data_IF_195416574721
#
_entry.id   IF_195416574721
#
_cell.length_a   1.000
_cell.length_b   1.000
_cell.length_c   1.000
_cell.angle_alpha   90.00
_cell.angle_beta   90.00
_cell.angle_gamma   90.00
#
_symmetry.space_group_name_H-M   'P 1'
#
loop_
_entity.id
_entity.type
_entity.pdbx_description
1 polymer ?
#
# COMPACT_ATOMS: atom_id res chain seq x y z
N UNK A 1 8.55 -27.20 15.31
CA UNK A 1 9.44 -25.91 15.67
C UNK A 1 9.84 -25.36 14.41
N UNK A 2 10.43 -25.63 13.67
CA UNK A 2 10.69 -24.63 12.37
C UNK A 2 9.67 -23.94 11.56
N UNK A 3 8.21 -24.07 11.22
CA UNK A 3 7.91 -24.04 10.53
C UNK A 3 6.92 -22.79 11.69
N UNK A 4 6.49 -22.94 12.86
CA UNK A 4 6.26 -22.10 13.46
C UNK A 4 7.07 -20.50 13.65
N UNK A 5 8.83 -21.16 13.92
CA UNK A 5 9.85 -19.85 13.66
C UNK A 5 9.64 -19.19 12.36
N UNK A 6 9.33 -20.25 11.36
CA UNK A 6 9.61 -19.38 9.97
C UNK A 6 8.11 -18.36 9.77
N UNK A 7 7.38 -18.45 10.22
CA UNK A 7 5.40 -17.87 10.17
C UNK A 7 6.17 -16.51 10.82
N UNK A 8 7.04 -16.80 12.04
CA UNK A 8 7.04 -15.46 13.28
C UNK A 8 8.09 -14.84 12.56
N UNK A 9 8.96 -15.33 11.36
CA UNK A 9 10.42 -14.64 10.98
C UNK A 9 9.71 -13.78 10.27
N UNK A 10 8.55 -14.08 8.75
CA UNK A 10 8.04 -13.34 8.01
C UNK A 10 7.13 -11.92 8.84
N UNK A 11 6.44 -13.10 9.70
CA UNK A 11 5.42 -11.95 10.51
C UNK A 11 6.67 -10.62 10.92
N UNK A 12 7.50 -10.84 11.76
CA UNK A 12 8.71 -10.13 12.43
C UNK A 12 9.08 -9.32 11.31
N UNK A 13 9.44 -9.40 10.13
CA UNK A 13 10.54 -8.85 8.96
C UNK A 13 9.26 -7.73 8.36
N UNK A 14 7.86 -8.49 7.94
CA UNK A 14 7.29 -7.63 7.68
C UNK A 14 6.61 -6.62 8.58
N UNK A 15 6.17 -6.44 9.81
CA UNK A 15 5.84 -6.11 11.04
C UNK A 15 7.01 -4.75 11.33
N UNK A 16 8.26 -5.08 11.42
CA UNK A 16 9.13 -4.57 11.65
C UNK A 16 9.10 -3.29 10.19
N UNK A 17 8.89 -3.68 9.03
CA UNK A 17 9.16 -2.54 7.49
C UNK A 17 7.93 -1.89 7.57
N UNK A 18 6.59 -2.82 8.17
CA UNK A 18 5.49 -1.67 7.67
C UNK A 18 5.19 -0.87 8.90
N UNK A 19 5.77 -0.22 10.03
CA UNK A 19 6.13 -0.17 11.50
C UNK A 19 7.07 1.55 10.91
N UNK A 20 7.88 0.96 10.35
CA UNK A 20 9.18 1.93 9.76
C UNK A 20 8.70 2.76 8.56
N UNK A 21 7.80 2.10 7.15
CA UNK A 21 7.07 3.08 6.78
C UNK A 21 5.61 4.22 7.65
N UNK A 22 5.26 3.53 8.74
CA UNK A 22 4.36 4.54 9.31
C UNK A 22 5.20 6.06 10.27
N UNK A 23 6.54 5.18 10.56
CA UNK A 23 7.24 6.21 11.63
C UNK A 23 7.85 7.21 9.82
N UNK A 24 7.83 6.90 8.97
CA UNK A 24 8.82 7.70 7.87
C UNK A 24 7.19 8.52 7.77
N UNK A 25 5.94 8.31 7.11
CA UNK A 25 4.67 8.99 6.86
C UNK A 25 4.69 10.02 7.79
N UNK A 26 4.51 10.02 9.32
CA UNK A 26 4.57 10.89 10.34
C UNK A 26 5.72 12.07 10.34
N UNK A 27 7.38 11.63 10.24
CA UNK A 27 7.90 12.31 10.38
C UNK A 27 8.74 13.03 9.15
N UNK A 28 8.25 12.52 7.92
CA UNK A 28 8.41 13.43 6.50
C UNK A 28 6.82 14.16 6.74
N UNK A 29 6.08 14.17 7.10
CA UNK A 29 5.08 15.42 7.35
C UNK A 29 5.56 16.10 8.37
N UNK A 30 6.20 15.92 9.25
CA UNK A 30 6.30 17.12 9.99
C UNK A 30 7.74 17.90 9.42
N UNK A 31 8.51 17.03 8.93
CA UNK A 31 9.46 18.17 8.56
C UNK A 31 9.02 18.67 6.92
N UNK A 32 8.19 18.05 6.58
CA UNK A 32 7.68 18.73 5.17
C UNK A 32 6.67 20.56 5.80
N UNK A 33 6.08 20.08 6.58
CA UNK A 33 5.71 20.93 7.77
C UNK A 33 6.55 22.24 8.11
N UNK A 34 7.35 22.09 8.66
CA UNK A 34 8.55 22.63 9.11
C UNK A 34 9.70 23.45 8.29
N UNK A 35 9.96 22.39 6.74
CA UNK A 35 10.59 23.11 5.31
C UNK A 35 9.86 24.15 5.10
N UNK A 36 8.26 23.74 4.81
CA UNK A 36 7.82 25.40 4.26
C UNK A 36 7.29 26.22 5.26
N UNK A 37 6.91 25.96 6.41
CA UNK A 37 7.20 27.26 7.49
C UNK A 37 8.21 27.83 7.91
N UNK A 38 9.42 27.55 7.40
CA UNK A 38 11.08 27.90 7.41
C UNK A 38 11.54 28.47 6.40
N UNK A 39 11.25 28.07 5.02
CA UNK A 39 11.89 28.42 3.67
C UNK A 39 11.32 29.99 3.99
N UNK A 40 12.62 31.06 3.42
CA UNK A 40 12.74 32.00 3.78
C UNK A 40 10.99 32.74 3.19
N UNK A 41 10.53 33.17 4.22
CA UNK A 41 9.10 33.84 4.02
C UNK A 41 10.15 35.34 3.35
N UNK A 42 9.57 35.51 1.43
CA UNK A 42 10.14 36.62 0.93
C UNK A 42 9.67 37.64 2.12
N UNK A 43 10.66 38.48 2.15
CA UNK A 43 9.81 40.20 3.06
C UNK A 43 8.61 40.45 2.11
N UNK A 44 7.44 40.29 2.49
CA UNK A 44 6.34 40.61 1.51
C UNK A 44 6.65 42.13 1.89
N UNK A 45 7.16 42.87 1.13
CA UNK A 45 7.36 44.63 1.19
C UNK A 45 5.99 44.92 1.04
N UNK A 46 5.77 45.81 1.86
CA UNK A 46 4.23 46.38 1.36
C UNK A 46 4.20 47.39 0.41
N UNK A 47 5.07 46.89 -0.82
CA UNK A 47 4.88 47.27 -2.40
C UNK A 47 3.39 47.94 -2.91
N UNK A 48 2.97 48.72 -3.58
CA UNK A 48 1.63 48.75 -4.23
C UNK A 48 1.28 47.63 -4.86
N UNK A 49 2.15 46.77 -5.66
CA UNK A 49 2.06 45.87 -6.61
C UNK A 49 2.13 44.77 -6.30
N UNK A 50 2.55 44.27 -4.96
CA UNK A 50 2.49 43.24 -4.61
C UNK A 50 1.37 42.96 -3.77
N UNK A 51 0.61 44.12 -2.95
CA UNK A 51 -0.89 44.25 -2.12
C UNK A 51 -1.62 43.93 -3.68
N UNK A 52 -1.71 44.74 -4.49
CA UNK A 52 -2.76 44.81 -5.42
C UNK A 52 -2.58 43.16 -5.95
N UNK A 53 -2.17 42.62 -6.29
CA UNK A 53 -1.34 40.93 -7.32
C UNK A 53 -2.27 40.31 -6.04
N UNK A 54 -1.60 40.24 -4.78
CA UNK A 54 -2.47 39.30 -3.84
C UNK A 54 -3.79 39.77 -3.46
N UNK A 55 -4.46 40.84 -3.76
CA UNK A 55 -5.68 41.00 -3.33
C UNK A 55 -6.21 40.01 -4.83
N UNK A 56 -6.26 40.42 -5.98
CA UNK A 56 -6.66 39.53 -7.49
C UNK A 56 -6.44 38.47 -7.25
N UNK A 57 -5.40 37.74 -6.89
CA UNK A 57 -5.09 36.23 -6.53
C UNK A 57 -6.12 35.70 -5.36
N UNK A 58 -6.31 36.24 -4.23
CA UNK A 58 -7.13 36.11 -3.56
C UNK A 58 -8.73 36.34 -4.10
N UNK A 59 -9.02 37.13 -4.49
CA UNK A 59 -10.41 37.16 -5.01
C UNK A 59 -11.00 36.13 -6.48
N UNK A 60 -9.80 35.24 -7.30
CA UNK A 60 -9.51 34.39 -7.84
C UNK A 60 -9.73 33.62 -7.29
N UNK A 61 -9.10 32.61 -6.29
CA UNK A 61 -8.96 31.70 -5.36
C UNK A 61 -10.47 31.76 -4.92
N UNK A 62 -10.62 32.53 -4.45
CA UNK A 62 -12.54 33.01 -4.14
C UNK A 62 -13.63 32.19 -4.93
N UNK A 63 -12.92 32.63 -6.01
CA UNK A 63 -13.82 32.33 -7.28
C UNK A 63 -13.82 31.08 -7.86
N UNK A 64 -12.79 30.67 -7.90
CA UNK A 64 -12.38 29.02 -8.35
C UNK A 64 -12.82 27.71 -6.84
N UNK A 65 -12.47 28.41 -5.65
CA UNK A 65 -13.02 27.70 -4.77
C UNK A 65 -14.76 27.52 -4.22
N UNK A 66 -15.63 28.90 -5.03
CA UNK A 66 -16.95 28.75 -4.85
C UNK A 66 -17.38 27.27 -5.07
N UNK A 67 -17.67 26.67 -4.59
CA UNK A 67 -18.59 25.44 -5.32
C UNK A 67 -20.22 25.83 -6.32
N UNK A 68 -20.25 27.18 -6.02
CA UNK A 68 -21.60 27.18 -7.05
C UNK A 68 -21.22 27.78 -8.22
N UNK A 69 -19.89 28.15 -8.37
CA UNK A 69 -19.11 29.46 -9.24
C UNK A 69 -18.53 28.49 -10.54
N UNK A 70 -19.17 28.69 -11.77
CA UNK A 70 -18.41 28.08 -13.23
C UNK A 70 -17.29 28.35 -13.35
N UNK A 71 -15.85 27.95 -13.32
CA UNK A 71 -15.17 29.01 -13.49
C UNK A 71 -14.73 28.61 -15.58
N UNK A 72 -14.66 29.81 -16.05
CA UNK A 72 -14.41 30.12 -17.50
C UNK A 72 -13.36 29.39 -17.78
N UNK A 73 -13.42 28.74 -18.69
CA UNK A 73 -11.68 27.94 -19.16
C UNK A 73 -11.10 28.90 -20.17
N UNK A 74 -9.93 28.84 -19.23
CA UNK A 74 -8.97 29.94 -19.51
C UNK A 74 -8.35 31.37 -18.47
N UNK A 75 -9.12 31.36 -17.65
CA UNK A 75 -9.18 32.29 -16.90
C UNK A 75 -7.48 32.52 -16.07
N UNK A 76 -6.80 32.97 -16.43
CA UNK A 76 -5.33 33.07 -15.65
C UNK A 76 -4.85 33.94 -15.00
N UNK A 77 -4.52 34.18 -13.82
CA UNK A 77 -3.68 35.08 -13.33
C UNK A 77 -2.10 35.37 -13.64
N UNK A 78 -1.69 36.27 -14.30
CA UNK A 78 -0.37 36.88 -14.23
C UNK A 78 0.23 37.44 -13.33
N UNK A 79 1.38 37.02 -12.58
CA UNK A 79 1.54 37.67 -11.44
C UNK A 79 3.14 38.06 -11.78
N UNK A 80 3.46 39.40 -11.42
CA UNK A 80 4.34 39.71 -11.41
C UNK A 80 5.47 40.15 -10.73
N UNK A 81 5.16 40.22 -9.34
CA UNK A 81 5.74 39.91 -7.77
C UNK A 81 6.82 39.15 -7.37
N UNK A 82 8.02 39.41 -7.88
CA UNK A 82 8.56 38.18 -7.71
C UNK A 82 8.59 37.47 -6.32
N UNK A 83 8.17 38.63 -4.91
CA UNK A 83 7.83 37.94 -3.23
C UNK A 83 6.67 36.38 -3.95
N UNK A 84 5.32 37.40 -4.43
CA UNK A 84 4.02 36.82 -4.65
C UNK A 84 4.20 35.43 -5.57
N UNK A 85 5.42 35.12 -6.48
CA UNK A 85 5.68 34.10 -7.35
C UNK A 85 6.45 33.23 -6.49
N UNK A 86 7.25 33.83 -5.79
CA UNK A 86 8.24 32.96 -4.55
C UNK A 86 7.35 32.00 -4.07
N UNK A 87 6.23 32.78 -2.90
CA UNK A 87 5.49 32.08 -2.16
C UNK A 87 4.41 31.14 -2.76
N UNK A 88 4.07 31.41 -3.98
CA UNK A 88 3.09 30.69 -4.55
C UNK A 88 4.04 29.61 -5.40
N UNK A 89 5.43 29.42 -5.58
CA UNK A 89 6.04 28.43 -5.97
C UNK A 89 6.46 27.17 -4.80
N UNK A 90 6.33 28.01 -3.54
CA UNK A 90 6.70 27.21 -2.74
C UNK A 90 5.69 26.39 -1.96
N UNK A 91 4.24 27.17 -2.31
CA UNK A 91 3.12 26.25 -2.47
C UNK A 91 2.98 25.17 -2.69
N UNK A 92 3.16 25.33 -4.25
CA UNK A 92 3.06 24.65 -5.28
C UNK A 92 4.25 23.49 -5.17
N UNK A 93 5.02 23.50 -4.73
CA UNK A 93 6.27 22.30 -4.43
C UNK A 93 5.56 21.72 -3.34
N UNK A 94 5.44 22.10 -1.96
CA UNK A 94 4.69 21.81 -1.22
C UNK A 94 3.57 20.27 -1.07
N UNK A 95 2.84 21.05 -2.48
CA UNK A 95 1.22 20.06 -2.60
C UNK A 95 2.00 18.74 -3.43
N UNK A 96 2.84 19.35 -4.43
CA UNK A 96 3.67 18.44 -5.43
C UNK A 96 4.24 17.12 -5.08
N UNK A 97 5.31 17.78 -3.94
CA UNK A 97 6.11 17.22 -3.23
C UNK A 97 5.16 15.65 -2.02
N UNK A 98 4.43 16.35 -1.57
CA UNK A 98 3.61 15.44 -0.84
C UNK A 98 2.77 14.59 -1.28
N UNK A 99 2.15 14.95 -2.75
CA UNK A 99 1.42 13.74 -3.59
C UNK A 99 2.37 12.70 -4.39
N UNK A 100 3.53 13.25 -4.67
CA UNK A 100 4.37 12.10 -5.14
C UNK A 100 4.71 11.32 -4.30
N UNK A 101 5.12 11.86 -3.07
CA UNK A 101 5.47 11.09 -1.77
C UNK A 101 4.59 10.07 -1.25
N UNK A 102 3.22 10.52 -1.32
CA UNK A 102 1.85 9.21 -1.02
C UNK A 102 2.16 8.44 -2.08
N UNK A 103 1.88 8.62 -3.39
CA UNK A 103 1.95 7.90 -4.67
C UNK A 103 2.95 6.89 -4.46
N UNK A 104 4.48 7.02 -4.06
CA UNK A 104 5.32 6.33 -4.07
C UNK A 104 5.10 5.19 -2.80
N UNK A 105 4.63 5.92 -1.42
CA UNK A 105 4.35 5.02 -0.21
C UNK A 105 3.06 4.40 -0.20
N UNK A 106 2.28 4.70 -1.20
CA UNK A 106 1.09 3.43 -1.69
C UNK A 106 1.69 2.68 -2.29
N UNK A 107 2.15 2.63 -3.46
CA UNK A 107 3.33 1.94 -4.33
C UNK A 107 4.25 0.47 -3.55
N UNK A 108 4.90 1.06 -2.04
CA UNK A 108 5.70 0.48 -1.91
C UNK A 108 4.92 -0.02 -0.44
N UNK A 109 3.91 0.60 -0.07
CA UNK A 109 2.99 -0.50 0.92
C UNK A 109 2.38 -1.40 0.53
N UNK A 110 1.85 -1.30 -1.10
CA UNK A 110 0.70 -2.67 -1.60
C UNK A 110 2.26 -3.53 -2.04
N UNK A 111 3.17 -3.14 -2.81
CA UNK A 111 4.42 -4.04 -2.89
C UNK A 111 5.03 -4.86 -1.34
N UNK A 112 4.69 -4.22 -0.36
CA UNK A 112 4.95 -5.23 0.97
C UNK A 112 3.70 -6.20 0.93
N UNK A 113 2.44 -5.88 0.88
CA UNK A 113 1.03 -6.60 0.76
C UNK A 113 1.52 -7.91 0.08
N UNK A 114 1.57 -7.64 -1.38
CA UNK A 114 2.09 -8.67 -1.98
C UNK A 114 2.67 -9.66 -1.37
N UNK A 115 4.29 -8.96 -1.15
CA UNK A 115 5.58 -10.07 -0.85
C UNK A 115 4.43 -10.82 0.61
N UNK A 116 3.99 -9.90 2.03
CA UNK A 116 3.44 -10.61 2.65
C UNK A 116 3.13 -11.85 2.66
N UNK A 117 2.19 -12.27 1.68
CA UNK A 117 1.30 -13.05 1.20
C UNK A 117 2.02 -13.55 0.01
N UNK A 118 3.00 -13.83 -0.62
CA UNK A 118 3.64 -14.56 -1.19
C UNK A 118 4.64 -15.43 -0.39
N UNK A 119 5.30 -14.50 0.97
CA UNK A 119 6.42 -14.86 1.78
C UNK A 119 5.25 -16.09 2.86
N UNK A 120 4.37 -15.89 3.31
CA UNK A 120 3.73 -16.73 4.03
C UNK A 120 3.33 -17.95 3.04
N UNK A 121 2.44 -18.08 1.72
CA UNK A 121 2.67 -18.74 1.28
C UNK A 121 3.80 -20.27 0.78
N UNK A 122 4.79 -19.59 0.52
CA UNK A 122 5.95 -19.79 1.00
C UNK A 122 6.08 -20.74 1.45
N UNK A 123 6.12 -20.45 2.69
CA UNK A 123 6.55 -20.90 4.42
C UNK A 123 5.67 -22.43 4.15
N UNK A 124 4.15 -21.55 4.00
CA UNK A 124 3.28 -23.09 4.04
C UNK A 124 3.27 -24.05 3.08
N UNK A 125 3.62 -23.94 1.68
CA UNK A 125 4.00 -24.99 0.77
C UNK A 125 5.29 -25.68 0.80
N UNK A 126 6.42 -24.93 1.59
CA UNK A 126 7.39 -25.44 2.02
C UNK A 126 7.19 -26.67 2.98
N UNK A 127 6.48 -26.27 4.08
CA UNK A 127 6.47 -27.01 5.66
C UNK A 127 5.19 -28.08 4.90
N UNK A 128 4.33 -27.87 3.97
CA UNK A 128 3.12 -28.82 3.75
C UNK A 128 3.55 -29.40 2.50
N UNK A 129 4.29 -29.55 1.13
CA UNK A 129 4.29 -30.32 0.11
C UNK A 129 3.50 -30.91 -0.37
N UNK A 130 3.13 -31.57 0.07
CA UNK A 130 1.60 -32.46 -0.31
C UNK A 130 0.59 -31.73 -1.07
N UNK A 131 0.80 -30.34 -0.60
CA UNK A 131 -0.39 -29.21 -1.47
C UNK A 131 -0.06 -28.75 -3.15
N UNK A 132 1.24 -29.51 -3.09
CA UNK A 132 1.61 -28.84 -4.45
C UNK A 132 0.89 -30.28 -5.26
N UNK A 133 0.89 -31.06 -5.35
CA UNK A 133 0.13 -32.78 -5.67
C UNK A 133 -1.19 -32.11 -6.77
N UNK A 134 -1.68 -30.92 -6.10
CA UNK A 134 -2.79 -30.27 -6.59
C UNK A 134 -2.71 -29.27 -7.45
N UNK A 135 -2.04 -28.62 -7.93
CA UNK A 135 -1.15 -27.95 -8.78
C UNK A 135 -1.80 -28.19 -10.02
N UNK A 136 -1.73 -26.85 -10.75
CA UNK A 136 -2.07 -26.68 -12.35
C UNK A 136 -0.86 -26.93 -13.11
N UNK A 137 -0.33 -26.23 -12.40
CA UNK A 137 1.69 -25.67 -12.84
C UNK A 137 2.31 -27.17 -13.44
N UNK A 138 2.66 -27.45 -14.51
CA UNK A 138 3.37 -28.66 -14.75
C UNK A 138 5.03 -28.63 -15.09
N UNK A 139 5.56 -29.45 -14.73
CA UNK A 139 7.49 -29.83 -14.93
C UNK A 139 7.64 -30.18 -15.82
N UNK A 140 8.34 -29.86 -16.84
CA UNK A 140 8.73 -30.72 -18.19
C UNK A 140 10.02 -32.30 -17.29
N UNK A 141 10.22 -33.12 -18.15
CA UNK A 141 11.62 -34.04 -17.83
C UNK A 141 12.38 -33.15 -17.74
N UNK A 142 12.73 -31.89 -19.07
CA UNK A 142 14.04 -31.37 -19.22
C UNK A 142 14.23 -30.25 -17.97
N UNK A 143 13.13 -29.54 -16.90
CA UNK A 143 13.08 -29.06 -16.33
C UNK A 143 13.62 -29.79 -14.78
N UNK A 144 13.21 -31.32 -14.64
CA UNK A 144 13.79 -32.04 -13.52
C UNK A 144 14.79 -32.39 -13.79
N UNK A 145 15.39 -32.37 -14.75
CA UNK A 145 16.89 -33.50 -15.14
C UNK A 145 17.94 -32.07 -14.85
N UNK A 146 17.12 -30.79 -14.79
CA UNK A 146 18.75 -29.70 -14.13
C UNK A 146 18.34 -30.25 -12.55
N UNK A 147 17.76 -30.37 -11.50
CA UNK A 147 17.97 -30.22 -10.44
C UNK A 147 18.63 -31.64 -9.46
N UNK A 148 19.68 -31.22 -9.17
CA UNK A 148 21.10 -32.42 -8.52
C UNK A 148 19.98 -33.22 -6.77
N UNK A 149 18.68 -32.99 -6.49
CA UNK A 149 17.81 -33.70 -5.76
C UNK A 149 16.76 -33.32 -5.28
N UNK A 150 15.59 -33.87 -4.97
CA UNK A 150 14.22 -33.67 -4.86
C UNK A 150 13.86 -32.25 -4.00
N UNK A 151 14.87 -31.82 -3.36
CA UNK A 151 14.63 -30.58 -2.04
C UNK A 151 14.71 -29.38 -3.05
N UNK A 152 15.64 -29.30 -3.91
CA UNK A 152 16.04 -28.41 -4.70
C UNK A 152 14.48 -28.45 -5.94
N UNK A 153 14.38 -29.98 -6.35
CA UNK A 153 12.94 -29.26 -7.33
C UNK A 153 11.97 -29.18 -6.61
N UNK A 154 12.05 -29.26 -5.53
CA UNK A 154 10.40 -29.05 -4.59
C UNK A 154 10.46 -27.21 -4.27
N UNK A 155 11.56 -27.10 -4.11
CA UNK A 155 11.70 -25.06 -4.14
C UNK A 155 11.84 -24.83 -5.27
N UNK A 156 12.10 -24.99 -6.40
CA UNK A 156 11.82 -24.58 -7.65
C UNK A 156 10.16 -24.56 -7.75
N UNK A 157 9.56 -25.74 -7.58
CA UNK A 157 8.18 -25.83 -7.81
C UNK A 157 7.39 -24.73 -7.22
N UNK A 158 7.73 -24.83 -5.94
CA UNK A 158 6.92 -23.94 -4.72
C UNK A 158 7.33 -22.59 -5.45
N UNK A 159 8.62 -21.75 -5.61
CA UNK A 159 8.63 -20.51 -6.17
C UNK A 159 8.41 -20.20 -7.39
N UNK A 160 7.89 -21.14 -8.64
CA UNK A 160 7.21 -21.09 -9.68
C UNK A 160 5.22 -21.08 -9.55
N UNK A 161 4.95 -21.89 -8.36
CA UNK A 161 3.82 -21.41 -8.17
C UNK A 161 3.31 -20.30 -7.19
N UNK A 162 4.46 -19.78 -6.27
CA UNK A 162 4.00 -18.54 -6.08
C UNK A 162 3.83 -17.42 -6.54
N UNK A 163 4.94 -17.42 -7.38
CA UNK A 163 5.19 -16.25 -8.72
C UNK A 163 4.10 -16.11 -9.44
N UNK A 164 3.38 -17.63 -9.87
CA UNK A 164 2.15 -17.63 -11.06
C UNK A 164 1.21 -17.00 -10.16
N UNK A 165 0.99 -17.03 -9.22
CA UNK A 165 -0.47 -17.31 -8.23
C UNK A 165 -0.23 -15.71 -7.80
N UNK A 166 1.39 -14.75 -7.79
CA UNK A 166 1.40 -13.74 -7.25
C UNK A 166 1.13 -12.44 -8.20
N UNK A 167 1.24 -13.42 -9.88
CA UNK A 167 0.83 -12.24 -10.80
C UNK A 167 -0.59 -11.91 -11.12
N UNK A 168 -1.30 -13.09 -10.21
CA UNK A 168 -3.04 -12.14 -10.45
C UNK A 168 -3.26 -11.05 -9.30
N UNK A 169 -4.49 -10.55 -9.25
CA UNK A 169 -4.67 -9.54 -8.22
C UNK A 169 -5.40 -10.31 -7.12
N UNK A 170 -5.06 -9.17 -5.70
CA UNK A 170 -5.26 -9.64 -4.55
C UNK A 170 -6.07 -10.87 -4.33
N UNK A 171 -6.79 -10.57 -4.96
CA UNK A 171 -8.54 -11.52 -4.30
C UNK A 171 -7.93 -13.07 -5.36
N UNK A 172 -7.47 -13.27 -6.29
CA UNK A 172 -6.60 -14.73 -7.01
C UNK A 172 -5.82 -14.97 -5.98
N UNK A 173 -4.81 -14.27 -5.58
CA UNK A 173 -3.94 -14.81 -3.90
C UNK A 173 -4.91 -15.59 -2.86
N UNK A 174 -5.76 -14.64 -2.54
CA UNK A 174 -6.95 -14.66 -1.36
C UNK A 174 -7.89 -16.03 -1.93
N UNK A 175 -8.23 -16.27 -3.62
CA UNK A 175 -9.07 -17.06 -3.54
C UNK A 175 -7.82 -18.70 -3.73
N UNK A 176 -6.76 -18.22 -4.16
CA UNK A 176 -6.14 -19.93 -4.00
C UNK A 176 -5.82 -20.14 -2.17
N UNK A 177 -5.59 -19.32 -1.36
CA UNK A 177 -5.80 -19.71 -0.02
C UNK A 177 -7.01 -20.35 0.35
N UNK A 178 -7.99 -19.99 0.10
CA UNK A 178 -9.23 -20.27 -0.11
C UNK A 178 -9.77 -21.34 -0.09
N UNK A 179 -9.04 -21.77 -1.64
CA UNK A 179 -9.59 -23.00 -1.91
C UNK A 179 -8.69 -24.25 -1.60
N UNK A 180 -7.32 -23.67 -1.24
CA UNK A 180 -6.00 -24.53 -0.97
C UNK A 180 -5.92 -25.13 0.70
N UNK A 181 -6.56 -24.22 1.58
CA UNK A 181 -6.21 -23.79 2.94
C UNK A 181 -6.85 -24.01 3.86
N UNK A 182 -8.67 -23.20 3.00
CA UNK A 182 -9.55 -22.99 3.44
C UNK A 182 -9.27 -21.99 5.15
N UNK A 183 -8.64 -21.39 4.37
CA UNK A 183 -7.94 -19.60 4.94
C UNK A 183 -9.12 -18.38 4.29
N UNK A 184 -9.89 -17.87 5.05
CA UNK A 184 -10.29 -16.51 4.33
C UNK A 184 -10.27 -15.58 4.82
N UNK A 185 -9.53 -14.82 3.99
CA UNK A 185 -9.29 -13.35 4.34
C UNK A 185 -10.14 -12.48 4.60
N UNK A 186 -11.35 -12.49 4.18
CA UNK A 186 -12.35 -12.03 4.20
C UNK A 186 -13.35 -11.89 5.58
N UNK A 187 -12.64 -12.37 6.43
CA UNK A 187 -12.96 -12.72 8.07
C UNK A 187 -12.17 -11.25 8.49
N UNK A 188 -10.96 -10.95 8.18
CA UNK A 188 -10.76 -9.41 8.12
C UNK A 188 -11.78 -8.08 8.24
N UNK A 189 -11.50 -7.83 9.16
CA UNK A 189 -12.57 -6.78 9.29
C UNK A 189 -12.38 -5.39 8.20
N UNK A 190 -11.18 -5.23 8.03
CA UNK A 190 -11.14 -4.05 6.70
C UNK A 190 -10.66 -4.68 5.77
N UNK A 191 -10.76 -6.03 5.02
CA UNK A 191 -10.46 -6.74 4.17
C UNK A 191 -10.69 -5.46 2.66
N UNK A 192 -11.99 -4.93 2.54
CA UNK A 192 -12.08 -4.54 1.71
C UNK A 192 -11.07 -3.18 1.35
N UNK A 193 -10.68 -2.51 2.33
CA UNK A 193 -9.36 -1.23 2.45
C UNK A 193 -8.05 -1.89 1.73
N UNK A 194 -7.86 -3.30 1.89
CA UNK A 194 -6.28 -3.82 1.43
C UNK A 194 -7.13 -4.08 -0.32
N UNK A 195 -8.12 -4.26 -0.85
CA UNK A 195 -8.85 -4.47 -1.71
C UNK A 195 -8.48 -2.86 -3.11
N UNK A 196 -9.07 -1.90 -1.99
CA UNK A 196 -9.15 -0.95 -2.60
C UNK A 196 -7.98 -0.26 -2.93
N UNK A 197 -7.14 -0.20 -1.99
CA UNK A 197 -5.60 0.12 -1.68
C UNK A 197 -4.61 -0.83 -2.97
N UNK A 198 -5.07 -1.81 -2.92
CA UNK A 198 -4.40 -2.09 -4.32
C UNK A 198 -4.88 -1.80 -5.63
N UNK A 199 -6.34 -1.40 -5.85
CA UNK A 199 -7.14 -1.20 -6.93
C UNK A 199 -6.28 0.26 -7.46
N UNK A 200 -6.26 1.25 -6.23
CA UNK A 200 -5.72 2.62 -6.08
C UNK A 200 -4.22 2.57 -6.55
N UNK A 201 -3.37 1.44 -6.15
CA UNK A 201 -2.10 1.53 -6.78
C UNK A 201 -2.00 1.70 -8.26
N UNK A 202 -3.14 0.41 -8.42
CA UNK A 202 -3.08 -0.02 -10.00
C UNK A 202 -3.22 1.30 -10.69
N UNK A 203 -4.33 2.21 -10.60
CA UNK A 203 -4.80 3.49 -11.16
C UNK A 203 -3.13 4.70 -11.23
N UNK A 204 -2.75 4.80 -9.93
CA UNK A 204 -1.84 5.41 -9.89
C UNK A 204 -0.43 5.07 -10.78
N UNK A 205 0.29 3.78 -10.60
CA UNK A 205 1.04 2.97 -11.67
C UNK A 205 1.04 3.04 -13.23
N UNK A 206 -0.61 2.60 -13.49
CA UNK A 206 -1.07 2.09 -14.73
C UNK A 206 -2.22 3.76 -15.60
N UNK A 207 -2.63 4.31 -14.78
CA UNK A 207 -3.63 4.81 -15.60
C UNK A 207 -3.43 6.53 -14.57
N UNK A 208 -2.34 7.04 -14.61
CA UNK A 208 -2.04 8.19 -13.96
C UNK A 208 -3.05 8.67 -12.51
N UNK A 209 -2.73 8.21 -12.36
CA UNK A 209 -3.92 8.26 -11.08
C UNK A 209 -6.26 8.30 -11.24
N UNK A 210 -6.63 8.33 -12.70
CA UNK A 210 -7.57 8.84 -12.89
C UNK A 210 -8.46 7.39 -13.44
N UNK A 211 -9.53 7.45 -12.54
CA UNK A 211 -10.09 6.60 -12.08
C UNK A 211 -11.39 5.96 -13.66
N UNK A 212 -10.97 4.95 -13.26
CA UNK A 212 -11.31 3.89 -14.69
C UNK A 212 -13.01 2.93 -14.18
N UNK A 213 -13.65 1.90 -15.34
CA UNK A 213 -14.94 1.12 -15.42
C UNK A 213 -14.57 0.38 -14.03
N UNK A 214 -13.66 -0.04 -14.15
CA UNK A 214 -13.09 -1.88 -13.24
C UNK A 214 -12.89 -0.90 -12.28
N UNK A 215 -12.81 -0.13 -11.65
CA UNK A 215 -12.51 0.50 -10.40
C UNK A 215 -14.13 1.21 -9.97
N UNK A 216 -14.70 1.96 -10.42
CA UNK A 216 -16.21 2.49 -10.39
C UNK A 216 -17.00 1.24 -10.26
N UNK A 217 -17.16 -0.12 -10.89
CA UNK A 217 -18.11 -1.45 -10.84
C UNK A 217 -17.93 -1.32 -9.46
N UNK A 218 -16.34 -1.55 -8.26
CA UNK A 218 -16.49 -2.05 -7.39
C UNK A 218 -16.78 -0.71 -6.00
N UNK A 219 -16.16 0.64 -6.54
CA UNK A 219 -16.77 1.34 -5.52
C UNK A 219 -17.70 2.88 -6.09
N UNK A 220 -18.55 2.67 -5.47
CA UNK A 220 -19.89 3.10 -6.58
C UNK A 220 -19.65 5.12 -6.65
N UNK A 221 -18.81 5.25 -5.32
CA UNK A 221 -18.65 6.79 -5.07
C UNK A 221 -17.85 7.80 -5.56
N UNK A 222 -17.45 6.96 -6.90
CA UNK A 222 -16.27 7.67 -7.61
C UNK A 222 -16.94 7.37 -8.95
N UNK A 223 -16.42 8.65 -9.80
CA UNK A 223 -17.23 9.26 -11.12
C UNK A 223 -16.27 8.69 -12.35
N UNK A 224 -16.40 8.03 -13.26
CA UNK A 224 -15.41 7.80 -14.10
C UNK A 224 -14.61 8.81 -14.72
N UNK A 225 -13.12 8.88 -15.06
CA UNK A 225 -12.39 9.89 -15.27
C UNK A 225 -12.18 11.04 -13.99
N UNK A 226 -12.76 10.94 -13.15
CA UNK A 226 -11.70 11.43 -12.00
C UNK A 226 -10.76 11.43 -11.52
N UNK A 227 -9.83 12.25 -10.93
CA UNK A 227 -8.67 12.25 -10.47
C UNK A 227 -9.10 11.89 -8.61
N UNK A 228 -8.26 10.34 -8.85
CA UNK A 228 -7.92 9.89 -7.67
C UNK A 228 -7.74 10.72 -6.38
N UNK A 229 -7.84 11.24 -5.00
CA UNK A 229 -7.08 11.28 -4.02
C UNK A 229 -6.21 10.29 -3.31
N UNK A 230 -5.18 10.83 -2.83
CA UNK A 230 -3.94 9.94 -2.22
C UNK A 230 -3.52 11.55 -0.69
N UNK A 231 -4.49 11.56 -0.06
CA UNK A 231 -3.72 12.24 1.10
C UNK A 231 -3.03 11.33 2.65
N UNK A 232 -2.08 12.31 3.14
CA UNK A 232 -1.34 11.77 4.24
C UNK A 232 -1.98 10.59 5.08
N UNK A 233 -3.79 10.92 5.21
CA UNK A 233 -3.94 10.31 6.38
C UNK A 233 -4.90 8.73 5.39
N UNK A 234 -5.18 8.71 4.39
CA UNK A 234 -5.42 7.56 3.90
C UNK A 234 -4.18 6.70 3.60
N UNK A 235 -2.97 7.18 3.15
CA UNK A 235 -1.46 5.91 3.36
C UNK A 235 -1.23 5.78 4.75
N UNK A 236 -1.61 6.81 5.77
CA UNK A 236 -1.21 6.38 7.12
C UNK A 236 -2.23 5.33 7.12
N UNK A 237 -3.55 5.01 7.07
CA UNK A 237 -4.49 4.31 6.95
C UNK A 237 -4.21 3.09 7.09
N UNK A 238 -3.95 3.24 5.27
CA UNK A 238 -3.34 2.09 4.89
C UNK A 238 -2.47 1.29 5.88
N UNK A 239 -1.49 1.82 5.91
CA UNK A 239 -0.33 1.23 6.26
C UNK A 239 -0.24 0.73 7.94
N UNK A 240 -1.46 1.33 8.37
CA UNK A 240 -2.36 0.45 9.88
C UNK A 240 -3.05 -0.37 9.68
N UNK A 241 -3.39 -0.61 8.47
CA UNK A 241 -4.58 -1.69 8.15
C UNK A 241 -3.49 -3.53 7.17
N UNK A 242 -2.55 -2.78 7.39
CA UNK A 242 -1.56 -3.48 6.28
C UNK A 242 -0.77 -4.09 7.78
N UNK A 243 -0.66 -3.65 9.11
CA UNK A 243 0.10 -4.43 9.93
C UNK A 243 -1.09 -5.09 10.93
N UNK A 244 -2.22 -4.39 10.62
CA UNK A 244 -3.34 -5.53 11.18
C UNK A 244 -3.20 -6.92 10.73
N UNK A 245 -3.09 -6.51 9.05
CA UNK A 245 -3.23 -7.80 8.04
C UNK A 245 -2.57 -8.62 8.57
N UNK A 246 -0.99 -8.59 8.03
CA UNK A 246 0.04 -9.14 8.62
C UNK A 246 0.06 -10.04 9.77
N UNK A 247 -0.39 -9.65 11.32
CA UNK A 247 -0.74 -10.51 11.88
C UNK A 247 -2.06 -11.16 11.72
N UNK A 248 -3.10 -10.73 11.34
CA UNK A 248 -4.26 -12.09 11.12
C UNK A 248 -3.50 -12.89 10.26
N UNK A 249 -2.78 -12.57 8.72
CA UNK A 249 -2.54 -13.83 8.21
C UNK A 249 -1.77 -14.85 8.94
N UNK A 250 -0.73 -14.48 10.51
CA UNK A 250 0.33 -15.28 10.83
C UNK A 250 -0.99 -16.16 11.56
N UNK A 251 -1.94 -15.09 12.35
CA UNK A 251 -2.65 -16.41 13.60
C UNK A 251 -3.86 -17.00 12.64
N UNK A 252 -3.95 -16.51 11.41
CA UNK A 252 -4.93 -17.49 10.74
C UNK A 252 -4.63 -18.74 10.22
N UNK A 253 -3.17 -18.99 9.60
CA UNK A 253 -2.05 -19.42 8.99
C UNK A 253 -2.11 -20.48 10.61
N UNK A 254 -1.64 -19.56 11.71
CA UNK A 254 -1.30 -20.85 12.44
C UNK A 254 -2.17 -21.59 13.25
N UNK A 255 -3.38 -21.05 13.22
CA UNK A 255 -4.46 -21.80 13.46
C UNK A 255 -4.66 -22.79 12.71
N UNK A 256 -4.75 -22.55 11.26
CA UNK A 256 -5.27 -23.60 10.42
C UNK A 256 -4.36 -24.81 10.59
N UNK A 257 -2.86 -24.44 10.65
CA UNK A 257 -1.82 -25.80 10.83
C UNK A 257 -1.62 -26.34 12.34
N UNK A 258 -2.37 -25.56 13.28
CA UNK A 258 -2.56 -26.49 14.39
C UNK A 258 -1.04 -25.50 15.06
N UNK A 259 -0.70 -24.49 14.86
CA UNK A 259 1.06 -24.29 15.37
C UNK A 259 0.62 -23.27 16.60
N UNK A 260 -0.38 -23.34 17.13
CA UNK A 260 -0.59 -22.48 18.76
C UNK A 260 0.08 -23.44 19.59
N UNK A 261 0.68 -23.37 20.64
CA UNK A 261 1.95 -23.89 21.68
C UNK A 261 -0.04 -25.09 22.68
N UNK A 262 0.06 -25.66 22.23
CA UNK A 262 -0.44 -27.14 23.02
C UNK A 262 0.08 -27.08 24.50
N UNK A 263 -0.18 -26.33 25.38
CA UNK A 263 0.05 -26.75 27.10
C UNK A 263 1.24 -27.54 27.17
N UNK A 264 2.42 -26.61 28.01
CA UNK A 264 3.12 -26.88 28.62
C UNK A 264 2.00 -27.20 30.38
N UNK A 265 1.37 -28.00 30.73
CA UNK A 265 0.86 -28.50 31.61
C UNK A 265 1.57 -28.18 32.80
N UNK A 266 2.14 -27.20 33.71
CA UNK A 266 2.49 -26.92 35.09
C UNK A 266 2.06 -28.32 35.44
N UNK A 267 2.59 -29.22 35.63
CA UNK A 267 2.54 -30.58 37.17
C UNK A 267 2.48 -29.52 38.01
N UNK A 268 1.57 -28.54 38.90
CA UNK A 268 1.87 -28.50 40.07
C UNK A 268 2.43 -30.32 40.44
N UNK A 269 3.46 -30.16 40.91
CA UNK A 269 3.67 -31.34 42.05
C UNK A 269 3.56 -30.81 43.40
N UNK A 270 2.42 -31.24 43.66
CA UNK A 270 1.93 -31.34 45.17
C UNK A 270 3.38 -32.68 45.79
N UNK A 271 4.15 -31.85 46.56
CA UNK A 271 4.59 -32.30 47.42
C UNK A 271 5.57 -31.83 48.78
#
# INVERSE_FOLDING_TARGET
MVFKEKLKEVRGNYQYRLNTILNFIVDVDSYLDKYFEQSDKPDMHSDPDTIEEGIKLRDFLNEVLDPNHEIENGKGIKIKSDALSEVLMTFIKSVQYREFLNEMTLSYLISCQEAILKDYLYVVLKNNPDNLKTGKEKISYDEVLKFHNMDELIEFIIKKMVDSIGYGSVEDVFNFYKDRFNIDFKDFDRWEVIVESSLRRNLIIHNKGIVNDQYCRRFKNYNLNEQIEIDGKYIKSIAENLIEFNQFCFSAISKKFRLDDKNIVFKDSES
#
